data_IF_119815949330
#
_entry.id   IF_119815949330
#
_cell.length_a   1.000
_cell.length_b   1.000
_cell.length_c   1.000
_cell.angle_alpha   90.00
_cell.angle_beta   90.00
_cell.angle_gamma   90.00
#
_symmetry.space_group_name_H-M   'P 1'
#
loop_
_entity.id
_entity.type
_entity.pdbx_description
1 polymer ?
#
# COMPACT_ATOMS: atom_id res chain seq x y z
N UNK A 1 -5.30 8.91 4.91
CA UNK A 1 -4.91 9.24 6.01
C UNK A 1 -3.84 9.24 6.27
N UNK A 2 -2.80 10.09 6.64
CA UNK A 2 -1.09 10.02 6.78
C UNK A 2 -0.76 8.46 7.58
N UNK A 3 0.32 8.17 7.19
CA UNK A 3 0.77 6.93 8.03
C UNK A 3 2.67 6.93 8.38
N UNK A 4 2.55 6.98 9.80
CA UNK A 4 4.18 7.38 9.94
C UNK A 4 4.74 6.10 9.94
N UNK A 5 5.98 6.41 8.91
CA UNK A 5 7.27 4.45 8.50
C UNK A 5 8.27 5.14 9.38
N UNK A 6 8.59 4.52 10.00
CA UNK A 6 9.92 4.67 10.77
C UNK A 6 10.58 3.68 9.90
N UNK A 7 11.90 3.55 9.57
CA UNK A 7 12.89 2.54 8.90
C UNK A 7 14.33 2.90 9.08
N UNK A 8 15.13 1.86 8.74
CA UNK A 8 16.59 1.87 9.16
C UNK A 8 17.27 2.44 8.19
N UNK A 9 18.61 2.70 8.19
CA UNK A 9 19.45 2.82 7.24
C UNK A 9 19.84 2.06 5.45
N UNK A 10 19.40 1.09 5.58
CA UNK A 10 18.76 -0.19 4.34
C UNK A 10 17.69 0.12 4.17
N UNK A 11 16.37 1.04 4.34
CA UNK A 11 15.00 1.30 4.12
C UNK A 11 14.34 0.10 4.52
N UNK A 12 14.34 -0.89 5.38
CA UNK A 12 13.88 -1.59 6.44
C UNK A 12 12.85 -0.87 6.67
N UNK A 13 11.16 -1.02 6.57
CA UNK A 13 10.03 -0.54 7.52
C UNK A 13 10.06 -1.21 8.85
N UNK A 14 10.44 -0.53 9.94
CA UNK A 14 10.85 -1.28 11.39
C UNK A 14 9.71 -1.41 12.03
N UNK A 15 8.53 0.40 11.63
CA UNK A 15 7.35 0.19 12.75
C UNK A 15 6.33 1.22 11.54
N UNK A 16 5.02 0.98 11.48
CA UNK A 16 4.36 1.74 11.01
C UNK A 16 3.47 1.99 11.84
N UNK A 17 2.52 3.66 11.96
CA UNK A 17 1.69 3.85 12.84
C UNK A 17 0.78 4.71 12.39
N UNK A 18 -0.08 4.72 12.92
CA UNK A 18 -1.34 5.54 11.70
C UNK A 18 -2.32 5.72 13.03
N UNK A 19 -3.47 6.53 12.97
CA UNK A 19 -4.42 6.81 14.09
C UNK A 19 -4.29 8.25 14.86
N UNK A 20 -5.42 8.12 15.77
CA UNK A 20 -5.55 9.48 16.81
C UNK A 20 -5.94 9.32 17.70
N UNK A 21 -5.13 10.07 18.86
CA UNK A 21 -4.13 11.50 18.04
C UNK A 21 -3.08 11.05 16.96
N UNK A 22 -2.92 11.97 16.20
CA UNK A 22 -1.67 11.80 15.39
C UNK A 22 -0.29 11.16 16.37
N UNK A 23 0.42 10.20 15.44
CA UNK A 23 1.91 10.26 16.31
C UNK A 23 2.44 10.93 16.34
N UNK A 24 3.59 10.59 17.27
CA UNK A 24 4.61 11.92 17.54
C UNK A 24 5.61 11.21 16.45
N UNK A 25 6.03 12.44 15.82
CA UNK A 25 7.25 12.57 15.05
C UNK A 25 8.46 11.90 15.85
N UNK A 26 9.17 10.59 15.15
CA UNK A 26 10.70 10.57 16.15
C UNK A 26 11.67 11.69 15.53
N UNK A 27 12.40 11.61 16.61
CA UNK A 27 13.98 12.44 16.47
C UNK A 27 15.18 11.42 16.44
N UNK A 28 16.06 11.89 15.92
CA UNK A 28 17.26 10.49 15.74
C UNK A 28 16.87 9.28 14.75
N UNK A 29 15.79 9.23 14.52
CA UNK A 29 15.66 8.27 13.93
C UNK A 29 15.19 8.25 12.71
N UNK A 30 15.19 7.80 11.30
CA UNK A 30 14.71 8.13 9.80
C UNK A 30 13.42 7.77 9.99
N UNK A 31 12.54 8.71 9.69
CA UNK A 31 11.21 8.36 9.11
C UNK A 31 10.04 9.07 8.17
N UNK A 32 9.54 8.67 7.30
CA UNK A 32 8.46 9.44 6.55
C UNK A 32 7.28 9.22 7.05
N UNK A 33 6.48 10.52 7.34
CA UNK A 33 5.29 10.78 7.48
C UNK A 33 4.07 11.25 6.10
N UNK A 34 3.46 10.65 5.67
CA UNK A 34 3.04 10.82 4.03
C UNK A 34 1.85 9.59 4.47
N UNK A 35 0.53 10.36 2.97
CA UNK A 35 -0.25 9.41 2.69
C UNK A 35 -0.24 8.35 1.73
N UNK A 36 -0.92 7.38 1.95
CA UNK A 36 -0.40 6.45 0.96
C UNK A 36 -1.71 6.33 -0.15
N UNK A 37 -1.48 6.47 -1.78
CA UNK A 37 -2.68 6.27 -2.46
C UNK A 37 -3.20 5.04 -2.24
N UNK A 38 -4.77 5.34 -2.83
CA UNK A 38 -5.68 3.78 -2.62
C UNK A 38 -5.26 3.00 -3.84
N UNK A 39 -5.59 2.20 -3.39
CA UNK A 39 -4.75 0.69 -3.93
C UNK A 39 -3.59 0.33 -4.25
N UNK A 40 -2.78 1.07 -3.31
CA UNK A 40 -1.16 0.48 -2.93
C UNK A 40 -0.94 0.46 -1.59
N UNK A 41 0.80 -0.71 -1.36
CA UNK A 41 0.90 -0.78 -0.06
C UNK A 41 2.08 -0.29 -0.50
N UNK A 42 2.94 -0.29 0.89
CA UNK A 42 4.16 -0.48 0.91
C UNK A 42 5.11 -1.00 1.12
N UNK A 43 6.32 -1.14 0.27
CA UNK A 43 6.93 -2.64 0.42
C UNK A 43 8.34 -2.17 1.41
N UNK A 44 8.75 -0.86 1.30
CA UNK A 44 10.35 -0.35 1.91
C UNK A 44 10.28 1.32 1.64
N UNK A 45 11.57 1.29 1.78
CA UNK A 45 12.00 3.16 1.57
C UNK A 45 13.06 3.13 0.37
N UNK A 46 13.30 3.20 -0.04
CA UNK A 46 14.48 3.87 -1.39
C UNK A 46 14.89 4.92 -0.67
N UNK A 47 16.00 4.29 0.11
CA UNK A 47 17.10 5.49 0.91
C UNK A 47 18.28 6.12 0.01
N UNK A 48 18.33 5.51 -1.41
CA UNK A 48 19.11 5.82 -2.28
C UNK A 48 18.86 7.41 -3.10
N UNK A 49 17.83 8.21 -2.34
CA UNK A 49 17.56 9.49 -2.88
C UNK A 49 17.28 10.41 -1.94
N UNK A 50 17.34 11.87 -1.74
CA UNK A 50 17.58 12.33 -0.47
C UNK A 50 16.14 13.47 -1.02
N UNK A 51 15.44 13.65 -0.74
CA UNK A 51 14.52 13.08 0.84
C UNK A 51 14.35 11.79 0.23
N UNK A 52 14.53 10.24 1.21
CA UNK A 52 14.22 9.12 0.83
C UNK A 52 12.82 9.37 0.81
N UNK A 53 12.53 8.31 0.07
CA UNK A 53 11.24 8.04 -0.40
C UNK A 53 10.53 6.66 -0.66
N UNK A 54 9.03 6.65 -0.35
CA UNK A 54 8.31 5.28 0.29
C UNK A 54 8.29 4.38 -1.40
N UNK A 55 8.46 2.77 -1.17
CA UNK A 55 8.53 2.26 -2.10
C UNK A 55 6.80 1.71 -2.22
N UNK A 56 6.36 2.03 -3.33
CA UNK A 56 4.73 1.38 -3.57
C UNK A 56 4.70 0.63 -4.65
N UNK A 57 3.73 -0.51 -4.13
CA UNK A 57 3.03 -1.56 -4.80
C UNK A 57 1.30 -2.10 -4.67
N UNK A 58 0.74 -2.22 -5.65
CA UNK A 58 -0.05 -2.45 -6.22
C UNK A 58 -0.96 -3.63 -4.98
N UNK A 59 -1.78 -3.16 -4.34
CA UNK A 59 -2.28 -4.49 -3.68
C UNK A 59 -3.36 -5.98 -4.09
N UNK A 60 -3.02 -6.65 -3.81
CA UNK A 60 -2.89 -7.55 -5.02
C UNK A 60 -4.93 -8.13 -5.31
N UNK A 61 -5.32 -8.23 -6.40
CA UNK A 61 -7.03 -8.47 -6.15
C UNK A 61 -6.90 -9.52 -4.72
N UNK A 62 -8.32 -9.46 -4.03
CA UNK A 62 -8.09 -11.17 -2.88
C UNK A 62 -8.93 -11.71 -4.14
N UNK A 63 -8.32 -13.09 -3.43
CA UNK A 63 -9.29 -14.18 -3.93
C UNK A 63 -11.05 -13.71 -4.03
N UNK A 64 -11.83 -13.51 -3.30
CA UNK A 64 -13.11 -13.08 -3.39
C UNK A 64 -13.12 -12.05 -4.55
N UNK A 65 -12.54 -11.30 -4.46
CA UNK A 65 -12.66 -9.92 -5.79
C UNK A 65 -12.12 -10.72 -7.11
N UNK A 66 -11.21 -11.84 -7.29
CA UNK A 66 -10.72 -12.46 -8.22
C UNK A 66 -12.17 -13.33 -8.40
N UNK A 67 -13.01 -14.06 -7.45
CA UNK A 67 -13.74 -14.76 -7.85
C UNK A 67 -14.97 -14.02 -8.52
N UNK A 68 -15.19 -13.04 -7.71
CA UNK A 68 -16.69 -11.71 -8.04
C UNK A 68 -16.15 -11.25 -9.94
N UNK A 69 -15.19 -11.42 -10.46
CA UNK A 69 -14.67 -10.36 -11.63
C UNK A 69 -14.72 -12.05 -12.25
N UNK A 70 -14.82 -13.07 -12.03
CA UNK A 70 -14.91 -14.58 -12.92
C UNK A 70 -16.47 -14.48 -13.16
N UNK A 71 -17.08 -14.56 -11.97
CA UNK A 71 -18.75 -14.57 -12.16
C UNK A 71 -19.10 -13.67 -12.84
N UNK A 72 -18.70 -12.53 -13.00
CA UNK A 72 -19.18 -10.84 -13.69
C UNK A 72 -18.92 -11.62 -15.45
N UNK A 73 -17.38 -11.65 -15.83
CA UNK A 73 -17.13 -12.66 -16.89
C UNK A 73 -17.82 -13.43 -17.64
N UNK A 74 -18.22 -14.30 -16.85
CA UNK A 74 -19.00 -15.17 -16.91
C UNK A 74 -20.48 -15.09 -17.41
N UNK A 75 -21.35 -13.99 -16.60
CA UNK A 75 -22.20 -13.62 -16.83
C UNK A 75 -22.51 -13.06 -17.93
N UNK A 76 -21.78 -12.25 -17.97
CA UNK A 76 -21.54 -11.63 -19.80
C UNK A 76 -21.54 -12.33 -20.59
N UNK A 77 -20.74 -13.13 -20.47
CA UNK A 77 -20.76 -14.50 -21.75
C UNK A 77 -21.96 -15.16 -22.06
N UNK A 78 -22.74 -15.65 -20.89
CA UNK A 78 -24.31 -16.15 -21.14
C UNK A 78 -25.04 -14.73 -21.36
N UNK A 79 -25.06 -14.03 -21.01
CA UNK A 79 -25.85 -12.65 -21.51
C UNK A 79 -25.77 -11.70 -22.95
N UNK A 80 -24.45 -11.97 -23.39
CA UNK A 80 -24.03 -11.79 -24.95
C UNK A 80 -24.28 -13.10 -25.61
N UNK A 81 -25.18 -14.09 -26.04
CA UNK A 81 -25.32 -15.42 -26.26
C UNK A 81 -24.23 -15.81 -26.41
N UNK A 82 -23.86 -15.99 -25.89
CA UNK A 82 -22.36 -17.20 -25.79
C UNK A 82 -23.19 -18.42 -25.45
N UNK A 83 -22.63 -19.67 -26.82
CA UNK A 83 -23.75 -21.31 -26.84
C UNK A 83 -23.55 -21.40 -25.22
#
# INVERSE_FOLDING_TARGET
MKILFIHDNEGVILSQQSGHPAPRLPVGVPYIYEEIPEGKRVTGVDVSVTPCKLILEDIPSSEIDQLKQTVADLTEIVLSGGI
#
